data_IF_264187287738
#
_entry.id   IF_264187287738
#
_cell.length_a   1.000
_cell.length_b   1.000
_cell.length_c   1.000
_cell.angle_alpha   90.00
_cell.angle_beta   90.00
_cell.angle_gamma   90.00
#
_symmetry.space_group_name_H-M   'P 1'
#
loop_
_entity.id
_entity.type
_entity.pdbx_description
1 polymer ?
#
# COMPACT_ATOMS: atom_id res chain seq x y z
N UNK A 1 -5.97 -6.91 -17.42
CA UNK A 1 -6.37 -6.49 -15.69
C UNK A 1 -5.80 -5.11 -15.86
N UNK A 2 -6.43 -4.32 -15.74
CA UNK A 2 -6.47 -2.64 -15.39
C UNK A 2 -5.99 -2.63 -14.09
N UNK A 3 -4.94 -2.12 -13.62
CA UNK A 3 -4.28 -1.71 -11.92
C UNK A 3 -3.96 -0.22 -12.61
N UNK A 4 -4.51 -0.06 -11.26
CA UNK A 4 -4.42 2.04 -10.85
C UNK A 4 -3.83 1.89 -9.25
N UNK A 5 -3.14 3.59 -9.64
CA UNK A 5 -2.61 3.81 -7.83
C UNK A 5 -3.21 5.21 -8.01
N UNK A 6 -3.41 5.56 -6.39
CA UNK A 6 -3.90 6.73 -6.07
C UNK A 6 -3.90 6.98 -4.69
N UNK A 7 -2.62 8.20 -4.47
CA UNK A 7 -2.84 8.60 -3.68
C UNK A 7 -3.89 9.66 -3.28
N UNK A 8 -4.89 9.46 -2.27
CA UNK A 8 -5.87 10.14 -1.97
C UNK A 8 -5.63 11.07 -0.75
N UNK A 9 -4.38 11.29 -0.25
CA UNK A 9 -4.87 12.10 0.94
C UNK A 9 -5.61 12.34 1.76
N UNK A 10 -6.39 10.98 2.58
CA UNK A 10 -7.53 10.93 3.37
C UNK A 10 -9.12 9.99 2.24
N UNK A 11 -9.09 9.13 2.61
CA UNK A 11 -9.84 8.08 2.28
C UNK A 11 -11.47 8.84 2.22
N UNK A 12 -11.59 8.93 3.85
CA UNK A 12 -13.08 9.76 3.76
C UNK A 12 -13.08 11.36 2.87
N UNK A 13 -12.27 12.32 3.13
CA UNK A 13 -12.39 13.19 1.89
C UNK A 13 -12.80 13.27 0.61
N UNK A 14 -12.29 11.94 0.26
CA UNK A 14 -12.15 11.62 -1.79
C UNK A 14 -12.89 10.42 -1.56
N UNK A 15 -13.48 10.38 -0.89
CA UNK A 15 -14.35 8.53 -0.75
C UNK A 15 -15.31 9.19 -2.08
N UNK A 16 -16.30 9.98 -2.68
CA UNK A 16 -17.24 10.14 -3.37
C UNK A 16 -16.50 10.09 -5.04
N UNK A 17 -15.37 11.12 -5.03
CA UNK A 17 -14.40 11.01 -6.22
C UNK A 17 -13.93 9.21 -6.41
N UNK A 18 -13.27 8.97 -5.65
CA UNK A 18 -13.23 7.53 -5.64
C UNK A 18 -14.17 6.57 -6.50
N UNK A 19 -15.46 6.54 -5.87
CA UNK A 19 -16.24 5.81 -6.30
C UNK A 19 -16.65 6.22 -7.55
N UNK A 20 -17.05 7.69 -7.94
CA UNK A 20 -17.24 8.32 -8.96
C UNK A 20 -16.12 7.92 -10.25
N UNK A 21 -14.92 7.77 -9.67
CA UNK A 21 -13.83 7.51 -10.27
C UNK A 21 -13.97 6.10 -11.00
N UNK A 22 -14.04 4.74 -9.80
CA UNK A 22 -14.10 3.87 -9.84
C UNK A 22 -15.14 3.24 -11.03
N UNK A 23 -16.78 3.91 -10.84
CA UNK A 23 -18.16 3.48 -11.97
C UNK A 23 -17.55 4.31 -13.06
N UNK A 24 -16.66 4.98 -13.52
CA UNK A 24 -16.51 5.41 -14.73
C UNK A 24 -15.03 4.80 -15.58
N UNK A 25 -14.40 4.53 -14.84
CA UNK A 25 -12.87 3.48 -14.99
C UNK A 25 -13.17 2.47 -15.15
N UNK A 26 -13.42 1.45 -14.25
CA UNK A 26 -13.89 0.17 -14.14
C UNK A 26 -12.85 -0.56 -13.59
N UNK A 27 -11.90 0.03 -12.69
CA UNK A 27 -10.06 -1.13 -12.38
C UNK A 27 -10.58 -2.17 -12.11
N UNK A 28 -9.61 -2.90 -12.52
CA UNK A 28 -9.57 -4.71 -11.84
C UNK A 28 -8.90 -4.38 -10.50
N UNK A 29 -8.06 -3.70 -10.25
CA UNK A 29 -7.13 -3.37 -9.02
C UNK A 29 -6.99 -2.25 -8.65
N UNK A 30 -7.23 -1.05 -7.67
CA UNK A 30 -6.77 0.00 -7.36
C UNK A 30 -6.03 0.01 -5.72
N UNK A 31 -4.90 0.33 -5.94
CA UNK A 31 -4.20 0.66 -4.80
C UNK A 31 -4.15 2.14 -4.20
N UNK A 32 -4.80 2.31 -3.31
CA UNK A 32 -4.69 3.62 -2.64
C UNK A 32 -3.11 3.89 -1.45
N UNK A 33 -3.23 5.65 -1.12
CA UNK A 33 -2.09 5.52 -0.05
C UNK A 33 -2.83 6.98 0.43
N UNK A 34 -1.62 6.98 1.62
CA UNK A 34 -2.65 8.31 2.65
C UNK A 34 -4.03 8.16 3.08
N UNK A 35 -4.46 6.86 3.10
CA UNK A 35 -5.96 6.58 3.70
C UNK A 35 -6.41 7.40 4.58
N UNK A 36 -5.44 7.69 6.27
CA UNK A 36 -5.53 8.12 6.73
C UNK A 36 -6.24 7.68 7.81
N UNK A 37 -6.98 6.52 8.18
CA UNK A 37 -7.72 5.68 8.71
C UNK A 37 -7.26 4.98 9.18
N UNK A 38 -8.00 4.32 10.73
CA UNK A 38 -7.73 2.66 11.07
C UNK A 38 -8.48 2.17 10.19
N UNK A 39 -7.83 0.77 10.23
CA UNK A 39 -8.39 -0.41 9.56
C UNK A 39 -10.31 -0.47 9.82
N UNK A 40 -10.38 -0.22 11.21
CA UNK A 40 -11.90 -0.78 11.25
C UNK A 40 -12.65 1.07 11.08
N UNK A 41 -11.75 2.43 10.36
CA UNK A 41 -12.72 2.97 10.14
C UNK A 41 -12.99 3.58 8.65
N UNK A 42 -12.30 2.56 7.64
CA UNK A 42 -11.81 2.41 6.50
C UNK A 42 -13.51 1.93 5.58
N UNK A 43 -13.97 2.85 5.05
CA UNK A 43 -15.43 3.04 4.43
C UNK A 43 -15.40 1.16 3.38
N UNK A 44 -15.23 0.32 3.82
CA UNK A 44 -15.36 -1.14 2.99
C UNK A 44 -16.44 -1.13 2.47
N UNK A 45 -17.64 -1.01 3.06
CA UNK A 45 -19.21 -1.23 2.62
C UNK A 45 -19.45 -0.13 1.16
N UNK A 46 -18.47 0.91 1.24
CA UNK A 46 -18.61 1.66 -0.20
C UNK A 46 -18.35 1.05 -1.52
N UNK A 47 -17.01 -0.15 -0.83
CA UNK A 47 -16.08 -0.58 -2.22
C UNK A 47 -17.23 -2.06 -2.81
N UNK A 48 -17.66 -2.65 -1.32
CA UNK A 48 -18.06 -4.04 -1.52
C UNK A 48 -19.78 -4.05 -2.39
N UNK A 49 -20.04 -3.01 -2.21
CA UNK A 49 -21.66 -2.93 -2.49
C UNK A 49 -21.13 -2.58 -4.33
N UNK A 50 -20.00 -2.09 -4.90
CA UNK A 50 -19.66 -1.85 -5.78
C UNK A 50 -18.54 -3.31 -6.68
N UNK A 51 -18.93 -4.04 -5.89
CA UNK A 51 -18.33 -5.78 -6.30
C UNK A 51 -16.69 -5.90 -6.35
N UNK A 52 -16.22 -4.86 -5.43
CA UNK A 52 -14.66 -4.98 -4.56
C UNK A 52 -14.52 -5.41 -3.16
N UNK A 53 -13.46 -6.10 -3.09
CA UNK A 53 -12.86 -6.13 -1.95
C UNK A 53 -11.57 -5.84 -1.18
N UNK A 54 -11.96 -5.44 -0.50
CA UNK A 54 -10.65 -4.38 0.95
C UNK A 54 -9.80 -4.90 1.54
N UNK A 55 -8.30 -4.77 1.23
CA UNK A 55 -7.28 -5.22 1.55
C UNK A 55 -6.84 -3.74 2.56
N UNK A 56 -6.67 -3.53 3.94
CA UNK A 56 -6.08 -2.40 4.12
C UNK A 56 -5.58 -2.37 5.55
N UNK A 57 -4.54 -1.70 5.47
CA UNK A 57 -3.29 -1.57 6.47
C UNK A 57 -3.14 0.11 6.83
N UNK A 58 -4.46 0.19 7.72
CA UNK A 58 -4.13 1.79 7.76
C UNK A 58 -3.62 1.95 9.45
N UNK A 59 -3.74 4.16 9.67
CA UNK A 59 -3.30 4.31 10.23
C UNK A 59 -3.96 5.52 10.64
N UNK A 60 -4.73 5.85 12.08
CA UNK A 60 -5.53 7.38 12.59
C UNK A 60 -4.60 8.31 12.17
N UNK A 61 -5.29 9.08 11.25
CA UNK A 61 -4.77 10.45 10.92
C UNK A 61 -3.73 10.87 9.50
N UNK A 62 -2.76 9.63 9.81
CA UNK A 62 -1.17 9.94 8.96
C UNK A 62 -1.59 8.41 7.86
N UNK A 63 -0.36 8.25 6.62
CA UNK A 63 -0.24 7.90 6.45
C UNK A 63 -1.23 6.60 5.43
N UNK A 64 -1.37 4.90 6.04
CA UNK A 64 -2.30 4.09 5.46
C UNK A 64 -2.05 3.91 4.06
N UNK A 65 -2.49 2.27 3.91
CA UNK A 65 -2.32 1.97 2.39
C UNK A 65 -3.51 0.96 2.66
N UNK A 66 -4.25 0.86 1.14
CA UNK A 66 -4.75 0.13 1.07
C UNK A 66 -5.21 -0.77 -1.06
N UNK A 67 -5.33 -1.80 -0.79
CA UNK A 67 -5.64 -2.64 -1.95
C UNK A 67 -7.73 -3.25 -2.43
N UNK A 68 -7.73 -2.21 -3.29
CA UNK A 68 -9.37 -2.60 -4.04
C UNK A 68 -9.38 -3.24 -4.79
N UNK A 69 -9.79 -4.55 -4.78
CA UNK A 69 -10.24 -5.31 -6.11
C UNK A 69 -11.31 -6.03 -6.29
N UNK A 70 -11.60 -6.20 -7.53
CA UNK A 70 -12.67 -7.30 -8.12
C UNK A 70 -12.04 -8.32 -7.85
N UNK A 71 -10.60 -9.29 -8.32
CA UNK A 71 -10.32 -10.60 -7.85
C UNK A 71 -9.68 -10.56 -6.55
N UNK A 72 -10.02 -11.77 -5.99
CA UNK A 72 -9.76 -12.05 -4.60
C UNK A 72 -8.50 -12.21 -4.07
N UNK A 73 -7.93 -11.59 -3.00
CA UNK A 73 -6.82 -11.40 -2.60
C UNK A 73 -6.16 -12.43 -2.01
N UNK A 74 -5.28 -12.92 -2.31
CA UNK A 74 -4.43 -14.16 -1.45
C UNK A 74 -3.33 -13.58 -0.81
N UNK A 75 -2.78 -14.84 -0.19
CA UNK A 75 -1.34 -13.99 0.69
C UNK A 75 -1.35 -12.49 1.12
N UNK A 76 -2.27 -11.78 1.29
CA UNK A 76 -2.17 -10.33 1.98
C UNK A 76 -0.79 -11.04 3.19
N UNK A 77 0.37 -9.28 3.08
CA UNK A 77 1.10 -9.40 3.62
C UNK A 77 0.80 -7.56 4.31
N UNK A 78 0.91 -7.28 5.02
CA UNK A 78 1.54 -6.07 5.95
C UNK A 78 2.37 -5.34 6.56
N UNK A 79 3.46 -4.23 5.94
CA UNK A 79 4.50 -3.96 6.33
C UNK A 79 5.47 -5.08 5.63
N UNK A 80 7.06 -4.53 5.65
CA UNK A 80 8.17 -5.41 5.88
C UNK A 80 8.10 -7.03 5.83
N UNK A 81 7.66 -7.97 5.60
CA UNK A 81 7.12 -9.41 6.50
C UNK A 81 8.67 -9.66 6.00
N UNK A 82 8.88 -10.90 6.23
CA UNK A 82 10.33 -11.56 6.33
C UNK A 82 11.73 -10.85 6.16
N UNK A 83 11.70 -9.65 6.24
CA UNK A 83 12.69 -8.67 6.46
C UNK A 83 13.66 -9.62 7.66
N UNK A 84 14.80 -9.34 7.78
CA UNK A 84 15.23 -9.47 9.14
C UNK A 84 14.95 -8.66 10.38
N UNK A 85 14.72 -9.00 11.15
CA UNK A 85 14.26 -8.72 12.28
C UNK A 85 15.20 -7.78 13.39
N UNK A 86 16.21 -8.35 13.11
CA UNK A 86 17.75 -7.44 13.68
C UNK A 86 18.01 -5.97 12.89
N UNK A 87 17.06 -5.95 12.02
CA UNK A 87 17.40 -4.25 11.81
C UNK A 87 16.58 -3.33 12.40
N UNK A 88 17.06 -2.34 13.29
CA UNK A 88 16.37 -1.80 14.06
C UNK A 88 15.41 -0.50 14.00
N UNK A 89 15.49 -0.69 12.31
CA UNK A 89 14.69 0.19 12.20
C UNK A 89 13.49 -0.28 11.48
N UNK A 90 13.43 -1.63 11.42
CA UNK A 90 12.12 -1.87 11.07
C UNK A 90 10.63 -2.03 11.86
N UNK A 91 11.08 -1.90 13.28
CA UNK A 91 9.66 -1.97 14.05
C UNK A 91 9.50 -0.34 13.92
N UNK A 92 10.18 0.57 13.67
CA UNK A 92 9.52 1.79 12.95
C UNK A 92 9.03 1.72 12.21
N UNK A 93 9.63 1.53 10.89
CA UNK A 93 8.70 1.28 9.85
C UNK A 93 7.22 0.44 9.41
N UNK A 94 7.17 -0.67 10.48
CA UNK A 94 6.09 -1.60 10.34
C UNK A 94 5.02 -0.64 11.05
N UNK A 95 5.35 0.32 12.48
CA UNK A 95 4.76 1.37 12.74
C UNK A 95 3.60 2.16 11.79
N UNK A 96 4.59 2.70 10.66
CA UNK A 96 3.67 3.73 9.78
C UNK A 96 3.11 3.43 8.88
N UNK A 97 2.96 2.07 8.68
CA UNK A 97 1.52 1.48 8.01
C UNK A 97 1.49 2.21 5.86
N UNK A 98 2.84 1.84 5.60
CA UNK A 98 3.44 2.60 4.28
C UNK A 98 3.66 1.47 3.04
N UNK A 99 2.86 -0.11 3.46
CA UNK A 99 3.25 -0.96 2.94
C UNK A 99 2.49 -1.97 3.59
N UNK A 100 1.55 -2.30 1.91
CA UNK A 100 0.47 -3.78 1.89
C UNK A 100 0.75 -4.56 0.59
N UNK A 101 0.83 -5.87 0.42
CA UNK A 101 0.69 -6.38 -0.30
C UNK A 101 -0.04 -7.96 -0.80
N UNK A 102 -0.10 -8.12 -2.20
CA UNK A 102 -0.79 -9.19 -1.65
C UNK A 102 -1.10 -9.88 -3.28
N UNK A 103 -1.21 -11.49 -3.76
CA UNK A 103 -0.96 -11.97 -5.03
C UNK A 103 -2.80 -11.90 -5.66
N UNK A 104 -2.46 -11.78 -7.02
CA UNK A 104 -3.87 -11.70 -7.66
C UNK A 104 -3.26 -12.61 -9.26
N UNK A 105 -4.24 -13.54 -9.24
CA UNK A 105 -3.62 -14.32 -10.89
C UNK A 105 -2.54 -14.69 -10.59
N UNK A 106 -1.53 -15.17 -9.95
CA UNK A 106 -0.40 -15.26 -10.00
C UNK A 106 0.58 -13.76 -9.81
N UNK A 107 -0.15 -12.77 -9.96
CA UNK A 107 0.94 -11.39 -9.82
C UNK A 107 0.86 -10.74 -8.21
N UNK A 108 1.92 -10.80 -7.80
CA UNK A 108 2.01 -10.02 -6.63
C UNK A 108 1.96 -8.73 -6.66
N UNK A 109 1.16 -8.13 -6.37
CA UNK A 109 1.17 -6.80 -5.79
C UNK A 109 1.52 -5.98 -4.74
N UNK A 110 2.51 -5.28 -5.17
CA UNK A 110 2.85 -4.38 -3.97
C UNK A 110 2.73 -2.67 -4.14
N UNK A 111 1.83 -2.06 -3.08
CA UNK A 111 1.79 -1.51 -3.09
C UNK A 111 2.17 -0.62 -2.03
N UNK A 112 2.91 0.59 -2.21
CA UNK A 112 3.80 1.31 -1.10
C UNK A 112 3.37 2.89 -1.08
N UNK A 113 3.57 3.46 0.05
CA UNK A 113 3.72 4.69 0.18
C UNK A 113 5.34 5.55 0.43
N UNK A 114 6.14 5.77 0.03
CA UNK A 114 7.24 6.00 0.46
C UNK A 114 7.52 7.28 1.47
N UNK A 115 7.82 7.21 2.09
CA UNK A 115 8.03 8.47 3.02
C UNK A 115 8.79 9.73 2.28
N UNK A 116 8.23 11.03 2.78
CA UNK A 116 8.82 12.23 2.44
C UNK A 116 10.25 12.57 3.16
N UNK A 117 10.74 12.93 2.19
CA UNK A 117 12.50 13.24 2.59
C UNK A 117 13.02 14.25 3.22
N UNK A 118 11.69 15.47 2.95
CA UNK A 118 12.04 16.95 3.18
C UNK A 118 12.90 17.78 2.11
N UNK A 119 13.72 18.02 3.02
CA UNK A 119 15.53 18.40 2.77
C UNK A 119 16.30 17.53 2.92
N UNK A 120 17.41 17.52 1.68
CA UNK A 120 19.07 16.44 2.05
C UNK A 120 19.26 16.28 3.07
N UNK A 121 19.39 17.52 4.24
CA UNK A 121 20.24 16.96 5.38
C UNK A 121 19.58 16.86 6.62
N UNK A 122 18.33 16.52 6.31
CA UNK A 122 17.10 16.47 7.53
C UNK A 122 17.46 14.79 7.82
N UNK A 123 16.94 14.24 9.10
CA UNK A 123 16.41 13.17 9.70
C UNK A 123 15.60 12.56 8.93
N UNK A 124 14.59 13.22 7.98
CA UNK A 124 13.31 12.46 7.18
C UNK A 124 14.08 11.89 6.18
N UNK A 125 14.95 12.89 5.39
CA UNK A 125 15.65 12.21 4.66
C UNK A 125 16.46 10.74 4.65
N UNK A 126 17.68 10.95 5.97
CA UNK A 126 18.22 9.28 6.39
C UNK A 126 16.95 8.35 6.22
N UNK A 127 15.63 8.79 7.20
CA UNK A 127 14.73 8.00 7.17
C UNK A 127 14.19 7.11 5.73
N UNK A 128 13.78 8.00 5.07
CA UNK A 128 13.18 7.85 3.44
C UNK A 128 14.52 6.75 3.13
N UNK A 129 15.99 7.39 2.99
CA UNK A 129 16.93 6.16 2.42
C UNK A 129 16.88 5.13 3.11
N UNK A 130 17.47 4.81 4.30
CA UNK A 130 16.75 4.00 5.35
C UNK A 130 15.56 2.52 4.80
N UNK A 131 14.82 3.26 4.66
CA UNK A 131 13.35 2.95 3.64
C UNK A 131 13.33 2.62 2.60
N UNK A 132 14.14 3.27 2.00
CA UNK A 132 13.78 2.60 0.10
C UNK A 132 15.11 1.43 0.61
N UNK A 133 16.23 1.31 1.25
CA UNK A 133 17.02 0.39 1.27
C UNK A 133 16.39 -1.16 1.96
N UNK A 134 15.94 -0.52 2.65
CA UNK A 134 14.85 -1.75 3.07
C UNK A 134 13.58 -2.49 1.94
N UNK A 135 13.18 -2.26 1.23
CA UNK A 135 12.21 -2.16 -0.16
C UNK A 135 12.94 -2.52 -1.06
N UNK A 136 14.12 -1.91 -1.08
CA UNK A 136 15.19 -2.46 -1.80
C UNK A 136 15.39 -4.41 -1.64
N UNK A 137 15.77 -4.67 -0.70
CA UNK A 137 16.38 -5.74 0.08
C UNK A 137 14.98 -6.32 0.27
N UNK A 138 13.97 -5.92 0.26
CA UNK A 138 12.23 -6.70 0.23
C UNK A 138 12.15 -7.52 -0.99
N UNK A 139 12.18 -6.57 -1.81
CA UNK A 139 11.94 -6.55 -3.52
C UNK A 139 12.86 -8.11 -3.85
N UNK A 140 14.40 -7.68 -3.85
CA UNK A 140 15.04 -8.89 -4.03
C UNK A 140 14.52 -10.34 -3.47
N UNK A 141 14.15 -10.19 -2.31
CA UNK A 141 13.55 -11.45 -1.97
C UNK A 141 12.50 -11.72 -2.30
N UNK A 142 11.58 -11.22 -2.77
CA UNK A 142 10.75 -11.78 -3.66
C UNK A 142 10.66 -12.11 -4.97
N UNK A 143 11.74 -11.32 -5.76
CA UNK A 143 12.82 -11.69 -6.79
C UNK A 143 13.35 -13.36 -7.24
N UNK A 144 13.90 -13.34 -5.72
CA UNK A 144 14.32 -14.74 -5.43
C UNK A 144 13.50 -15.76 -5.52
N UNK A 145 12.37 -15.70 -4.69
CA UNK A 145 11.17 -16.53 -4.85
C UNK A 145 10.19 -16.72 -6.59
N UNK A 146 10.94 -16.38 -7.15
CA UNK A 146 10.47 -16.61 -9.13
C UNK A 146 8.66 -15.91 -8.90
N UNK A 147 8.73 -15.10 -7.79
CA UNK A 147 7.42 -14.13 -8.10
C UNK A 147 7.53 -13.33 -9.10
N UNK A 148 6.67 -12.99 -9.84
CA UNK A 148 5.77 -11.77 -10.59
C UNK A 148 5.49 -10.97 -10.36
N UNK A 149 6.35 -9.84 -9.80
CA UNK A 149 5.87 -8.74 -9.34
C UNK A 149 5.28 -7.39 -9.44
N UNK A 150 4.36 -6.69 -9.27
CA UNK A 150 4.00 -5.64 -9.76
C UNK A 150 4.00 -3.94 -8.53
N UNK A 151 5.57 -3.20 -8.76
CA UNK A 151 5.59 -2.67 -7.75
C UNK A 151 4.56 -1.26 -8.09
N UNK A 152 3.96 -0.53 -7.32
CA UNK A 152 3.09 0.52 -7.67
C UNK A 152 3.14 1.34 -6.49
N UNK A 153 2.37 2.61 -6.11
CA UNK A 153 2.50 3.46 -4.74
C UNK A 153 2.76 5.12 -5.52
N UNK A 154 3.02 5.62 -4.19
CA UNK A 154 2.86 6.68 -4.24
C UNK A 154 5.38 7.36 -3.72
N UNK A 155 5.69 7.36 -4.74
CA UNK A 155 7.12 7.83 -4.48
C UNK A 155 8.09 8.74 -4.32
#
# INVERSE_FOLDING_TARGET
>A
MLIATWNVNSIRTRLSQIIDWINQVNPDILCLQETKVMDDSFPVEAFEELGYSVEVYGQKSYNGVAIISKIKAENVKKGFYGCNESDQNIEIFLNQKRLISADFNGIKIINVYVPNGSSLDSDKFEYKINWLNCLASFLDEQEKKGELICLMGDF
#
